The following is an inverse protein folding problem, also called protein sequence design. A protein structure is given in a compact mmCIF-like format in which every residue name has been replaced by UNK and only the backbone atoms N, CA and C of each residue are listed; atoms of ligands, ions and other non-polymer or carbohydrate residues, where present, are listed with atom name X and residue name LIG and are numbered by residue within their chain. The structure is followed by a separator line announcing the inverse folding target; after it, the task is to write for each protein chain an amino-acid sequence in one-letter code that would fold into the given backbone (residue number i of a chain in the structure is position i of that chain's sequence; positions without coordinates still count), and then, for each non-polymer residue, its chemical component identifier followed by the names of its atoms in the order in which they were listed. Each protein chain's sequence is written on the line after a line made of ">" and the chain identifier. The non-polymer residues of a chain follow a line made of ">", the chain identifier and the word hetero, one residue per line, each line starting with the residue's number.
data_IF_454948426322
#
_entry.id   IF_454948426322
#
_cell.length_a   1.000
_cell.length_b   1.000
_cell.length_c   1.000
_cell.angle_alpha   90.00
_cell.angle_beta   90.00
_cell.angle_gamma   90.00
#
_symmetry.space_group_name_H-M   'P 1'
#
loop_
_entity.id
_entity.type
_entity.pdbx_description
1 polymer ?
#
# COMPACT_ATOMS: atom_id res chain seq x y z
N UNK A 1 1.17 -53.37 -38.86
CA UNK A 1 1.28 -53.80 -40.11
C UNK A 1 1.35 -52.09 -41.20
N UNK A 2 2.03 -51.66 -41.82
CA UNK A 2 2.71 -50.56 -42.88
C UNK A 2 1.97 -50.86 -43.93
N UNK A 3 1.34 -50.09 -45.05
CA UNK A 3 2.56 -49.37 -45.76
C UNK A 3 2.80 -48.38 -46.54
N UNK A 4 3.82 -47.73 -46.70
CA UNK A 4 4.23 -46.39 -46.79
C UNK A 4 3.75 -46.13 -48.59
N UNK A 5 3.58 -45.42 -49.15
CA UNK A 5 3.64 -44.86 -50.09
C UNK A 5 4.37 -43.06 -50.11
N UNK A 6 5.70 -43.10 -50.44
CA UNK A 6 6.44 -42.00 -50.74
C UNK A 6 5.94 -41.21 -52.38
N UNK A 7 6.00 -40.38 -52.43
CA UNK A 7 6.20 -39.45 -53.86
C UNK A 7 6.95 -38.17 -53.34
N UNK A 8 7.67 -38.15 -53.49
CA UNK A 8 8.46 -36.72 -54.28
C UNK A 8 8.67 -35.88 -55.59
N UNK A 9 8.30 -34.90 -55.37
CA UNK A 9 8.50 -34.77 -56.81
C UNK A 9 8.78 -32.95 -56.52
N UNK A 10 9.85 -32.87 -56.98
CA UNK A 10 10.29 -30.68 -57.08
C UNK A 10 10.19 -30.20 -58.27
N UNK A 11 9.78 -28.84 -58.10
CA UNK A 11 9.82 -27.82 -58.86
C UNK A 11 9.22 -26.51 -58.40
N UNK A 12 9.86 -26.07 -57.53
CA UNK A 12 10.86 -24.98 -58.09
C UNK A 12 10.55 -23.55 -59.12
N UNK A 13 10.46 -22.94 -58.12
CA UNK A 13 9.97 -21.15 -58.43
C UNK A 13 10.56 -20.03 -57.23
N UNK A 14 11.38 -19.59 -57.26
CA UNK A 14 11.79 -18.41 -56.41
C UNK A 14 10.94 -17.56 -56.35
N UNK A 15 10.11 -16.95 -55.30
CA UNK A 15 9.93 -15.26 -55.02
C UNK A 15 9.99 -15.04 -53.55
N UNK A 16 11.43 -13.79 -53.53
CA UNK A 16 11.58 -13.08 -52.98
C UNK A 16 10.47 -12.48 -52.03
N UNK A 17 9.96 -12.66 -50.92
CA UNK A 17 9.11 -11.15 -49.91
C UNK A 17 9.50 -11.28 -49.14
N UNK A 18 10.11 -10.26 -48.33
CA UNK A 18 10.75 -9.89 -47.32
C UNK A 18 9.42 -9.70 -46.71
N UNK A 19 8.83 -10.35 -45.69
CA UNK A 19 7.95 -10.45 -44.62
C UNK A 19 8.28 -10.43 -43.38
N UNK A 20 9.34 -9.74 -42.54
CA UNK A 20 9.59 -9.28 -41.18
C UNK A 20 7.92 -8.97 -40.46
N UNK A 21 7.17 -10.29 -40.14
CA UNK A 21 6.64 -9.87 -39.00
C UNK A 21 6.97 -9.83 -37.65
N UNK A 22 7.98 -9.25 -37.20
CA UNK A 22 7.96 -9.13 -36.17
C UNK A 22 6.79 -8.22 -35.12
N UNK A 23 6.01 -8.88 -35.10
CA UNK A 23 4.95 -8.76 -34.06
C UNK A 23 5.47 -8.76 -32.72
N UNK A 24 6.57 -8.71 -32.23
CA UNK A 24 6.29 -8.19 -31.19
C UNK A 24 5.00 -7.41 -30.16
N UNK A 25 4.08 -8.45 -30.25
CA UNK A 25 3.10 -7.82 -29.28
C UNK A 25 3.47 -6.97 -28.06
N UNK A 26 3.67 -5.56 -28.14
CA UNK A 26 3.96 -5.10 -26.81
C UNK A 26 3.03 -5.54 -25.71
N UNK A 27 3.67 -6.29 -24.67
CA UNK A 27 3.15 -6.27 -23.24
C UNK A 27 2.82 -4.87 -23.05
N UNK A 28 1.45 -4.52 -23.33
CA UNK A 28 1.18 -3.33 -22.71
C UNK A 28 0.77 -4.32 -20.97
N UNK A 29 2.06 -4.00 -20.84
CA UNK A 29 2.00 -4.31 -18.53
C UNK A 29 1.11 -3.07 -18.63
N UNK A 30 -0.53 -2.96 -18.76
CA UNK A 30 -1.01 -2.89 -17.41
C UNK A 30 -0.63 -2.61 -16.30
N UNK A 31 0.11 -1.45 -15.85
CA UNK A 31 1.73 -1.12 -15.08
C UNK A 31 0.42 -1.36 -13.55
N UNK A 32 0.83 -1.79 -12.79
CA UNK A 32 0.04 -1.35 -11.40
C UNK A 32 0.57 -0.14 -11.14
N UNK A 33 -0.61 0.22 -10.23
CA UNK A 33 -0.48 1.40 -9.58
C UNK A 33 0.80 1.50 -8.78
N UNK A 34 1.08 0.56 -8.37
CA UNK A 34 2.66 0.81 -7.69
C UNK A 34 3.62 0.37 -8.59
N UNK A 35 3.73 0.15 -10.04
CA UNK A 35 4.83 0.01 -10.68
C UNK A 35 5.84 0.73 -10.09
N UNK A 36 5.74 2.00 -9.94
CA UNK A 36 6.91 2.67 -9.78
C UNK A 36 7.58 2.69 -8.39
N UNK A 37 6.69 1.90 -7.21
CA UNK A 37 7.28 1.63 -6.22
C UNK A 37 7.80 0.31 -6.20
N UNK A 38 7.70 -0.92 -6.86
CA UNK A 38 8.17 -1.97 -7.42
C UNK A 38 9.57 -1.83 -8.04
N UNK A 39 9.69 -0.90 -8.99
CA UNK A 39 10.97 -0.45 -9.18
C UNK A 39 11.98 0.12 -8.26
N UNK A 40 11.25 0.76 -7.21
CA UNK A 40 12.11 1.59 -6.43
C UNK A 40 12.52 0.78 -5.41
N UNK A 41 11.70 -0.23 -5.08
CA UNK A 41 12.11 -1.51 -4.34
C UNK A 41 13.29 -2.58 -4.74
N UNK A 42 13.09 -3.01 -6.02
CA UNK A 42 14.22 -3.83 -6.47
C UNK A 42 15.66 -2.72 -6.73
N UNK A 43 15.62 -1.59 -6.87
CA UNK A 43 16.87 -0.61 -6.54
C UNK A 43 17.79 -0.67 -5.02
N UNK A 44 16.67 -0.24 -4.47
CA UNK A 44 17.24 -0.61 -3.05
C UNK A 44 17.07 -2.17 -2.40
N UNK A 45 16.68 -3.08 -3.24
CA UNK A 45 16.96 -4.76 -2.89
C UNK A 45 18.64 -4.88 -2.54
N UNK A 46 18.73 -5.05 -1.09
CA UNK A 46 20.46 -5.19 -0.73
C UNK A 46 20.27 -6.79 -0.36
N UNK A 47 19.74 -7.64 -0.29
CA UNK A 47 19.51 -9.14 -0.16
C UNK A 47 19.33 -10.01 -1.80
N UNK A 48 19.98 -11.06 -1.99
CA UNK A 48 19.42 -12.10 -3.17
C UNK A 48 18.04 -12.06 -3.10
N UNK A 49 16.90 -12.37 -1.59
CA UNK A 49 15.82 -12.63 -1.34
C UNK A 49 15.09 -11.61 -1.88
N UNK A 50 15.31 -10.32 -1.50
CA UNK A 50 14.51 -9.04 -1.34
C UNK A 50 14.65 -9.07 -3.25
N UNK A 51 15.09 -9.16 -3.83
CA UNK A 51 15.91 -8.90 -5.88
C UNK A 51 14.78 -10.19 -6.21
N UNK A 52 14.73 -11.28 -5.97
CA UNK A 52 14.02 -12.12 -5.85
C UNK A 52 12.34 -12.07 -6.06
N UNK A 53 12.12 -11.66 -4.92
CA UNK A 53 10.20 -11.54 -4.19
C UNK A 53 10.01 -9.85 -5.31
N UNK A 54 11.03 -9.27 -5.62
CA UNK A 54 10.53 -7.83 -5.97
C UNK A 54 10.76 -8.06 -7.43
N UNK A 55 11.29 -9.45 -8.15
CA UNK A 55 11.38 -9.16 -9.57
C UNK A 55 9.99 -8.93 -10.60
N UNK A 56 8.96 -9.66 -10.05
CA UNK A 56 7.71 -10.03 -10.71
C UNK A 56 6.68 -9.00 -10.84
N UNK A 57 7.08 -7.14 -10.29
CA UNK A 57 6.06 -6.24 -9.92
C UNK A 57 4.74 -6.69 -8.65
N UNK A 58 5.40 -8.05 -7.76
CA UNK A 58 4.14 -8.52 -7.15
C UNK A 58 4.58 -9.48 -6.01
N UNK A 59 4.27 -8.95 -4.59
CA UNK A 59 4.85 -9.98 -3.77
C UNK A 59 3.25 -10.93 -3.38
N UNK A 60 3.70 -11.99 -3.29
CA UNK A 60 2.60 -13.16 -3.44
C UNK A 60 2.37 -13.56 -1.78
N UNK A 61 1.75 -13.99 -1.07
CA UNK A 61 1.64 -13.76 0.45
C UNK A 61 2.79 -15.17 0.76
N UNK A 62 3.01 -16.19 0.42
CA UNK A 62 3.97 -16.89 0.86
C UNK A 62 5.39 -16.51 0.46
N UNK A 63 5.83 -15.85 -0.38
CA UNK A 63 6.87 -14.56 -0.25
C UNK A 63 6.90 -13.54 0.86
N UNK A 64 5.75 -12.99 1.14
CA UNK A 64 5.35 -12.32 2.48
C UNK A 64 5.93 -13.24 3.67
N UNK A 65 5.05 -14.24 3.83
CA UNK A 65 5.48 -15.08 5.34
C UNK A 65 7.25 -15.70 5.32
N UNK A 66 7.77 -15.63 4.25
CA UNK A 66 8.78 -15.95 3.83
C UNK A 66 9.79 -14.74 4.06
N UNK A 67 9.59 -13.62 3.79
CA UNK A 67 10.03 -12.54 4.68
C UNK A 67 10.19 -12.15 6.47
N UNK A 68 8.81 -12.89 6.68
CA UNK A 68 8.37 -12.51 8.08
C UNK A 68 9.02 -13.57 8.91
N UNK A 69 9.54 -14.50 7.90
CA UNK A 69 9.59 -16.01 9.13
C UNK A 69 11.30 -15.33 9.19
N UNK A 70 11.91 -15.11 7.80
CA UNK A 70 13.37 -14.09 7.99
C UNK A 70 13.60 -13.34 8.86
N UNK A 71 12.96 -12.02 8.79
CA UNK A 71 12.82 -11.30 10.22
C UNK A 71 12.59 -11.92 11.23
N UNK A 72 11.82 -12.43 11.75
CA UNK A 72 11.55 -13.27 12.99
C UNK A 72 12.99 -14.43 13.50
N UNK A 73 13.38 -15.19 12.98
CA UNK A 73 14.20 -15.76 12.98
C UNK A 73 15.52 -15.10 13.43
N UNK A 74 15.92 -13.87 12.53
CA UNK A 74 16.94 -13.14 12.56
C UNK A 74 16.88 -12.47 14.16
N UNK A 75 15.45 -11.54 14.50
CA UNK A 75 15.38 -10.99 15.50
C UNK A 75 15.17 -12.18 17.29
N UNK A 76 14.96 -13.57 16.91
CA UNK A 76 15.28 -14.76 17.70
C UNK A 76 16.64 -14.83 18.17
N UNK A 77 17.53 -15.08 16.98
CA UNK A 77 18.85 -15.47 17.32
C UNK A 77 19.22 -13.88 17.70
N UNK A 78 19.07 -13.18 17.96
CA UNK A 78 19.13 -11.60 18.72
C UNK A 78 19.09 -11.55 19.96
N UNK A 79 18.54 -12.81 20.93
CA UNK A 79 17.34 -13.30 21.62
C UNK A 79 16.63 -12.46 22.24
N UNK A 80 15.76 -11.68 21.41
CA UNK A 80 14.42 -11.09 21.30
C UNK A 80 13.51 -12.06 21.08
N UNK A 81 12.25 -12.13 22.31
CA UNK A 81 11.25 -12.89 22.34
C UNK A 81 9.87 -11.84 21.38
N UNK A 82 9.60 -13.08 19.75
CA UNK A 82 8.89 -12.23 18.93
C UNK A 82 7.73 -13.13 18.95
N UNK A 83 7.06 -12.56 18.48
CA UNK A 83 5.64 -13.13 18.11
C UNK A 83 4.61 -12.78 16.89
N UNK A 84 4.47 -12.80 15.61
CA UNK A 84 3.99 -11.97 14.62
C UNK A 84 2.86 -12.64 14.67
N UNK A 85 2.01 -11.81 14.47
CA UNK A 85 0.04 -11.53 14.97
C UNK A 85 -0.41 -11.10 13.69
N UNK A 86 -1.25 -12.16 13.11
CA UNK A 86 -1.93 -11.28 11.32
C UNK A 86 -2.99 -10.34 11.90
N UNK A 87 -3.03 -9.23 11.13
CA UNK A 87 -3.99 -7.91 11.28
C UNK A 87 -3.91 -7.42 9.70
N UNK A 88 -5.49 -7.34 9.42
CA UNK A 88 -5.87 -7.09 8.09
C UNK A 88 -5.06 -7.77 6.89
N UNK A 89 -4.49 -8.70 7.28
CA UNK A 89 -3.55 -9.66 6.09
C UNK A 89 -2.51 -9.45 6.20
N UNK A 90 -2.05 -8.16 7.19
CA UNK A 90 0.18 -8.47 7.17
C UNK A 90 0.02 -8.93 8.73
N UNK A 91 1.25 -8.41 9.15
CA UNK A 91 1.66 -8.91 10.50
C UNK A 91 1.68 -7.69 11.30
N UNK A 92 1.33 -7.77 12.62
CA UNK A 92 2.27 -7.07 13.99
C UNK A 92 3.33 -7.80 14.43
N UNK A 93 4.01 -6.96 14.83
CA UNK A 93 5.00 -7.73 15.85
C UNK A 93 4.86 -7.28 17.48
N UNK A 94 4.28 -8.51 18.36
CA UNK A 94 4.54 -8.40 19.72
C UNK A 94 5.44 -9.06 20.53
N UNK A 95 6.10 -8.06 21.25
CA UNK A 95 7.89 -8.39 21.55
C UNK A 95 7.69 -8.36 22.84
N UNK A 96 7.74 -9.33 23.83
CA UNK A 96 8.56 -9.29 25.24
C UNK A 96 9.86 -8.71 25.88
N UNK A 97 9.79 -7.94 26.22
CA UNK A 97 11.05 -7.78 27.10
C UNK A 97 11.34 -5.89 26.86
N UNK A 98 12.62 -5.57 26.79
CA UNK A 98 12.97 -4.04 26.20
C UNK A 98 12.54 -3.79 24.92
N UNK A 99 11.73 -3.30 24.72
CA UNK A 99 11.50 -1.89 23.51
C UNK A 99 12.78 -1.63 22.88
N UNK A 100 13.95 -1.27 23.64
CA UNK A 100 14.50 -0.80 22.99
C UNK A 100 16.02 -1.85 22.11
N UNK A 101 15.68 -3.01 23.19
CA UNK A 101 16.79 -4.18 22.82
C UNK A 101 15.44 -4.77 21.32
N UNK A 102 14.19 -4.72 21.15
CA UNK A 102 13.60 -4.91 20.23
C UNK A 102 14.12 -3.97 18.65
N UNK A 103 14.16 -2.76 19.14
CA UNK A 103 13.53 -1.50 18.09
C UNK A 103 15.44 -1.75 17.60
N UNK A 104 16.42 -1.80 18.16
CA UNK A 104 17.67 -2.12 17.29
C UNK A 104 18.20 -3.58 16.65
N UNK A 105 17.21 -4.81 17.45
CA UNK A 105 17.10 -5.69 16.43
C UNK A 105 16.28 -5.92 15.52
N UNK A 106 15.08 -5.02 15.59
CA UNK A 106 14.58 -5.61 13.78
C UNK A 106 15.26 -4.47 12.89
N UNK A 107 15.62 -2.99 13.41
CA UNK A 107 16.54 -2.18 12.42
C UNK A 107 17.63 -2.89 11.49
N UNK A 108 18.28 -3.69 12.73
CA UNK A 108 18.79 -4.91 11.88
C UNK A 108 18.38 -6.33 11.28
N UNK A 109 17.64 -6.77 11.29
CA UNK A 109 17.48 -7.76 10.90
C UNK A 109 15.53 -7.86 9.83
N UNK A 110 15.36 -6.12 9.45
CA UNK A 110 14.40 -5.98 8.55
C UNK A 110 15.31 -5.62 6.74
N UNK A 111 16.26 -5.44 7.63
CA UNK A 111 17.26 -5.29 6.08
C UNK A 111 17.28 -6.53 5.16
N UNK A 112 16.86 -6.34 3.87
CA UNK A 112 17.20 -7.44 3.09
C UNK A 112 16.63 -8.82 3.62
N UNK A 113 14.94 -8.23 4.52
CA UNK A 113 14.08 -9.63 4.55
C UNK A 113 12.77 -8.26 4.62
N UNK A 114 12.16 -7.71 5.13
CA UNK A 114 10.59 -7.08 5.73
C UNK A 114 10.70 -5.74 5.09
N UNK A 115 12.25 -5.04 5.13
CA UNK A 115 11.72 -3.33 4.85
C UNK A 115 11.30 -2.79 3.90
N UNK A 116 11.44 -3.32 3.06
CA UNK A 116 10.91 -3.23 1.51
C UNK A 116 9.88 -4.19 1.23
N UNK A 117 9.63 -5.05 1.72
CA UNK A 117 8.74 -6.32 1.19
C UNK A 117 7.53 -5.91 1.88
N UNK A 118 7.46 -5.77 3.17
CA UNK A 118 6.23 -5.82 4.14
C UNK A 118 5.76 -4.61 3.45
N UNK A 119 6.05 -3.15 3.92
CA UNK A 119 5.49 -1.95 3.95
C UNK A 119 4.26 -2.22 1.85
N UNK A 120 5.34 -2.22 1.25
CA UNK A 120 4.87 -2.51 -0.26
C UNK A 120 3.56 -3.51 -0.20
N UNK A 121 3.73 -4.99 0.52
CA UNK A 121 2.62 -5.61 0.40
C UNK A 121 1.49 -5.47 1.08
N UNK A 122 1.64 -4.78 2.82
CA UNK A 122 0.49 -4.36 3.12
C UNK A 122 -0.40 -2.90 2.19
N UNK A 123 0.69 -2.35 1.53
CA UNK A 123 0.02 -0.85 0.58
C UNK A 123 -0.93 -1.70 -0.65
N UNK A 124 -0.23 -2.49 -1.07
CA UNK A 124 -1.01 -3.40 -2.25
C UNK A 124 -1.98 -4.06 -1.93
N UNK A 125 -2.03 -4.47 -0.93
CA UNK A 125 -3.25 -5.72 -0.27
C UNK A 125 -4.22 -4.59 0.33
N UNK A 126 -4.06 -3.51 1.09
CA UNK A 126 -5.03 -2.64 1.89
C UNK A 126 -5.54 -1.32 0.80
N UNK A 127 -4.96 -1.38 -0.61
CA UNK A 127 -5.32 0.01 -1.51
C UNK A 127 -5.01 -0.22 -2.72
N UNK A 128 -4.88 -1.49 -3.40
CA UNK A 128 -5.19 -2.21 -4.80
C UNK A 128 -4.65 -0.97 -5.86
N UNK A 129 -5.84 0.21 -5.48
CA UNK A 129 -6.06 1.02 -6.30
C UNK A 129 -5.08 2.22 -6.24
N UNK A 130 -3.99 2.26 -5.17
CA UNK A 130 -3.17 3.53 -4.67
C UNK A 130 -3.98 4.79 -4.52
N UNK A 131 -5.33 4.58 -4.48
CA UNK A 131 -5.82 6.10 -3.89
C UNK A 131 -5.85 6.83 -2.62
N UNK A 132 -5.88 7.96 -2.58
CA UNK A 132 -5.49 8.68 -1.81
C UNK A 132 -6.50 8.66 -0.52
N UNK A 133 -5.88 8.85 0.82
CA UNK A 133 -6.52 8.61 1.96
C UNK A 133 -7.71 9.16 2.43
N UNK A 134 -8.22 10.21 1.54
CA UNK A 134 -9.59 11.23 1.04
C UNK A 134 -10.20 10.25 0.69
N UNK A 135 -9.72 9.87 -0.81
CA UNK A 135 -10.79 8.62 -1.75
C UNK A 135 -11.13 7.68 -1.17
N UNK A 136 -9.94 6.63 -0.44
CA UNK A 136 -10.19 5.78 -0.37
C UNK A 136 -11.01 5.74 1.08
N UNK A 137 -11.07 6.39 1.94
CA UNK A 137 -12.26 6.65 2.78
C UNK A 137 -13.35 7.23 2.63
N UNK A 138 -13.41 7.87 1.79
CA UNK A 138 -14.87 8.66 0.95
C UNK A 138 -15.26 7.36 0.14
N UNK A 139 -14.92 6.61 -0.30
CA UNK A 139 -15.61 5.27 -1.04
C UNK A 139 -15.35 4.30 0.05
N UNK A 140 -15.23 4.10 1.26
CA UNK A 140 -15.29 3.33 2.56
C UNK A 140 -16.75 3.86 3.35
N UNK A 141 -16.89 5.25 3.36
CA UNK A 141 -18.64 5.96 4.05
C UNK A 141 -19.39 5.99 3.10
N UNK A 142 -18.85 5.53 1.90
CA UNK A 142 -20.43 5.43 0.73
C UNK A 142 -20.61 3.88 0.97
N UNK A 143 -19.95 2.85 1.01
CA UNK A 143 -19.86 1.44 1.02
C UNK A 143 -20.70 1.19 2.85
N UNK A 144 -20.13 1.86 3.43
CA UNK A 144 -20.84 1.57 5.12
C UNK A 144 -22.20 2.19 4.82
N UNK A 145 -22.72 2.46 4.40
CA UNK A 145 -23.51 3.68 4.23
C UNK A 145 -24.24 4.92 5.07
N UNK A 146 -22.74 5.73 5.50
CA UNK A 146 -22.70 6.36 6.08
C UNK A 146 -22.97 7.92 5.20
N UNK A 147 -22.58 7.91 4.57
CA UNK A 147 -23.14 8.78 3.50
C UNK A 147 -23.73 8.32 1.99
N UNK A 148 -24.29 9.33 1.20
CA UNK A 148 -24.65 9.26 -0.27
C UNK A 148 -24.02 9.56 -1.23
N UNK A 149 -23.85 8.69 -2.52
CA UNK A 149 -23.11 8.56 -3.53
C UNK A 149 -23.91 9.69 -4.20
N UNK A 150 -22.89 10.49 -5.10
CA UNK A 150 -21.69 10.57 -4.89
C UNK A 150 -21.09 11.28 -4.05
N UNK A 151 -20.17 10.70 -3.66
CA UNK A 151 -19.32 11.12 -2.26
C UNK A 151 -17.44 11.35 -2.69
N UNK A 152 -16.97 13.00 -2.95
CA UNK A 152 -15.63 12.01 -3.21
C UNK A 152 -14.77 12.58 -1.71
N UNK A 153 -13.13 12.56 -2.28
CA UNK A 153 -12.12 12.54 -1.13
C UNK A 153 -12.35 14.25 -0.75
N UNK A 154 -12.90 15.43 -1.63
CA UNK A 154 -12.95 16.82 -1.10
C UNK A 154 -14.19 16.83 -0.45
N UNK A 155 -15.53 15.78 -0.58
CA UNK A 155 -16.93 15.91 0.52
C UNK A 155 -16.27 15.11 1.65
N UNK A 156 -15.30 14.68 1.85
CA UNK A 156 -14.84 13.86 3.63
C UNK A 156 -13.92 14.53 3.86
N UNK A 157 -12.93 15.62 3.33
CA UNK A 157 -12.26 16.42 4.11
C UNK A 157 -13.35 17.80 4.81
N UNK A 158 -14.47 18.10 3.59
CA UNK A 158 -15.48 19.10 4.11
C UNK A 158 -15.99 18.63 5.04
N UNK A 159 -16.68 17.31 5.28
CA UNK A 159 -17.30 16.62 6.52
C UNK A 159 -16.31 16.63 7.66
N UNK A 160 -15.08 16.26 7.38
CA UNK A 160 -13.65 16.26 8.77
C UNK A 160 -14.12 17.70 9.14
N UNK A 161 -13.89 18.99 8.61
CA UNK A 161 -13.72 19.97 9.06
C UNK A 161 -14.94 20.28 9.51
N UNK A 162 -16.48 20.74 9.01
CA UNK A 162 -17.52 20.15 9.55
C UNK A 162 -17.85 19.54 11.39
N UNK A 163 -16.95 18.38 11.04
CA UNK A 163 -17.21 17.82 12.46
C UNK A 163 -15.71 18.21 13.60
N UNK A 164 -15.11 18.97 13.15
CA UNK A 164 -14.00 19.35 13.91
C UNK A 164 -12.55 18.83 13.60
N UNK A 165 -12.38 18.10 12.73
CA UNK A 165 -11.79 16.96 12.66
C UNK A 165 -9.85 17.59 12.28
N UNK A 166 -10.26 19.14 11.41
CA UNK A 166 -9.06 19.43 10.90
C UNK A 166 -8.65 21.08 11.64
N UNK A 167 -8.40 21.19 12.96
CA UNK A 167 -8.07 22.43 13.42
C UNK A 167 -6.96 22.61 12.78
N UNK A 168 -7.04 24.20 12.00
CA UNK A 168 -5.72 24.72 11.25
C UNK A 168 -5.62 25.58 12.44
N UNK A 169 -4.57 24.98 13.07
CA UNK A 169 -3.18 25.75 13.76
C UNK A 169 -3.22 27.42 12.74
N UNK A 170 -3.79 28.47 13.14
CA UNK A 170 -3.41 30.10 12.48
C UNK A 170 -1.93 30.12 12.91
N UNK A 171 -1.28 30.14 12.22
CA UNK A 171 -0.08 30.92 11.91
C UNK A 171 0.22 32.23 11.43
N UNK A 172 1.21 32.96 12.30
CA UNK A 172 1.48 34.11 11.85
C UNK A 172 2.93 34.00 11.00
N UNK A 173 2.74 34.52 9.94
CA UNK A 173 3.58 34.68 9.58
C UNK A 173 4.29 35.77 9.47
N UNK A 174 5.39 36.15 10.25
CA UNK A 174 6.19 37.45 10.57
C UNK A 174 6.73 38.11 9.48
N UNK A 175 7.52 40.04 9.26
CA UNK A 175 7.61 40.15 8.37
C UNK A 175 9.33 39.66 7.62
N UNK A 176 9.53 38.40 8.40
CA UNK A 176 10.79 38.34 8.29
C UNK A 176 10.75 36.42 7.67
N UNK A 177 9.52 36.25 7.59
CA UNK A 177 9.21 34.81 7.07
C UNK A 177 9.26 33.60 7.66
N UNK A 178 9.18 34.04 9.22
CA UNK A 178 9.38 32.98 10.46
C UNK A 178 7.82 32.56 10.48
N UNK A 179 7.65 31.32 10.93
CA UNK A 179 6.31 31.13 11.57
C UNK A 179 6.11 31.00 12.92
N UNK A 180 5.63 32.01 13.31
CA UNK A 180 5.47 32.14 15.03
C UNK A 180 4.09 31.39 15.69
N UNK A 181 4.31 30.70 16.25
CA UNK A 181 2.84 30.48 17.13
C UNK A 181 2.00 31.48 17.56
N UNK A 182 0.99 31.65 17.04
CA UNK A 182 -0.08 32.33 18.58
C UNK A 182 -0.11 31.66 19.39
N UNK A 183 0.66 33.02 20.43
CA UNK A 183 0.74 32.45 22.02
C UNK A 183 -0.87 32.98 22.30
N UNK A 184 -1.89 33.17 21.64
CA UNK A 184 -3.18 32.86 21.27
C UNK A 184 -3.83 31.85 21.42
N UNK A 185 -4.10 30.96 22.56
CA UNK A 185 -5.03 29.92 22.40
C UNK A 185 -6.24 30.35 20.91
N UNK A 186 -7.14 30.21 19.91
CA UNK A 186 -7.93 30.14 18.74
C UNK A 186 -9.09 29.74 19.88
N UNK A 187 -9.64 30.68 20.39
CA UNK A 187 -11.08 30.23 21.00
C UNK A 187 -11.93 29.12 20.30
N UNK A 188 -11.49 28.00 20.08
CA UNK A 188 -12.02 27.01 19.65
C UNK A 188 -13.33 26.54 19.55
N UNK A 189 -13.94 27.47 20.78
CA UNK A 189 -15.48 27.09 21.47
C UNK A 189 -16.00 27.96 19.90
N UNK A 190 -16.22 28.53 19.27
CA UNK A 190 -17.13 29.38 18.36
C UNK A 190 -16.75 28.75 16.66
N UNK A 191 -16.04 27.52 16.18
CA UNK A 191 -16.20 27.36 15.41
C UNK A 191 -17.45 26.04 15.06
N UNK A 192 -18.30 26.63 14.35
CA UNK A 192 -19.48 25.62 14.35
C UNK A 192 -19.28 24.40 14.15
N UNK A 193 -19.51 23.32 15.07
CA UNK A 193 -19.68 21.96 14.38
C UNK A 193 -20.80 21.45 14.46
N UNK A 194 -20.84 20.67 13.13
CA UNK A 194 -22.26 20.18 12.41
C UNK A 194 -22.31 18.78 13.34
N UNK A 195 -23.60 19.24 13.91
CA UNK A 195 -24.03 17.78 14.64
C UNK A 195 -24.18 16.68 13.83
N UNK A 196 -24.93 16.37 12.79
CA UNK A 196 -24.44 15.53 12.06
C UNK A 196 -23.74 15.22 11.30
N UNK A 197 -22.30 15.96 10.96
CA UNK A 197 -21.24 15.66 10.07
C UNK A 197 -20.25 14.72 11.92
N UNK A 198 -20.45 15.33 12.99
CA UNK A 198 -20.25 14.43 13.84
C UNK A 198 -20.53 13.31 14.41
N UNK A 199 -21.71 13.18 14.76
CA UNK A 199 -22.43 11.76 14.44
C UNK A 199 -21.83 10.68 13.33
N UNK A 200 -21.23 11.03 12.60
CA UNK A 200 -20.95 10.33 11.32
C UNK A 200 -19.67 10.02 11.75
N UNK A 201 -19.02 11.10 12.24
CA UNK A 201 -17.38 10.98 12.59
C UNK A 201 -17.10 10.18 13.68
N UNK A 202 -18.01 10.01 14.67
CA UNK A 202 -18.36 9.37 16.16
C UNK A 202 -18.67 8.26 15.94
N UNK A 203 -18.75 7.30 14.61
CA UNK A 203 -19.06 6.13 14.66
C UNK A 203 -18.69 5.16 14.73
N UNK A 204 -18.94 3.97 14.95
CA UNK A 204 -17.52 2.92 14.12
C UNK A 204 -17.20 2.71 13.60
N UNK A 205 -18.28 2.47 12.47
CA UNK A 205 -18.11 2.47 10.94
C UNK A 205 -17.09 3.17 10.42
N UNK A 206 -17.60 4.59 11.24
CA UNK A 206 -16.30 5.90 10.47
C UNK A 206 -14.82 5.39 10.70
N UNK A 207 -14.61 5.11 12.26
CA UNK A 207 -13.23 4.48 12.56
C UNK A 207 -12.56 3.41 11.82
N UNK A 208 -13.99 2.62 11.76
CA UNK A 208 -12.81 1.17 11.05
C UNK A 208 -12.72 1.64 9.24
N UNK A 209 -13.51 2.50 8.92
CA UNK A 209 -13.28 3.18 7.28
C UNK A 209 -12.20 3.95 7.56
N UNK A 210 -11.44 4.57 8.82
CA UNK A 210 -10.47 5.09 8.99
C UNK A 210 -9.03 4.31 8.97
N UNK A 211 -9.30 2.92 9.74
CA UNK A 211 -7.97 2.13 10.20
C UNK A 211 -7.79 1.50 8.69
N UNK A 212 -8.89 0.95 8.24
CA UNK A 212 -8.56 0.23 6.64
C UNK A 212 -9.42 0.02 5.78
N UNK A 213 -9.53 1.28 4.95
CA UNK A 213 -10.96 1.80 4.00
C UNK A 213 -11.37 0.37 3.23
N UNK A 214 -10.45 -0.26 2.83
CA UNK A 214 -10.77 -1.41 1.77
C UNK A 214 -11.39 -2.68 2.87
N UNK A 215 -11.59 -2.81 4.15
CA UNK A 215 -12.36 -3.37 4.58
C UNK A 215 -13.92 -2.84 4.37
N UNK A 216 -14.55 -1.39 4.20
CA UNK A 216 -15.56 -1.15 3.94
C UNK A 216 -16.38 -1.32 5.42
N UNK A 217 -15.71 -0.33 6.24
CA UNK A 217 -16.07 -0.59 7.59
C UNK A 217 -16.51 -1.21 8.26
N UNK A 218 -15.88 -2.46 8.49
CA UNK A 218 -15.99 -3.64 9.03
C UNK A 218 -14.97 -4.11 9.54
N UNK A 219 -14.60 -4.85 10.94
CA UNK A 219 -13.67 -4.80 11.81
C UNK A 219 -13.03 -5.72 11.19
#
# INVERSE_FOLDING_TARGET
>A
MAPYVLRSLLCGALSLTVGLSAGCSGVSSTSTPYADDFRQARELASSDFERAVLEDDRITREEYEEAVQRFVECVRGKGVSITPVERHGSYIYESSGSMEHYDAAAEECEIGTTRLIEPLFSEVLTNPEKLTWEEAVARCYVTAGLVEAPFSGQDLVRLLEAAGGMQKIPVHMDDNGDVTHVDDPVDQSDVPIDPAAKAIEDSEAASNCKENPAAGGQS
#
